data_IF_002905714094
#
_entry.id   IF_002905714094
#
_cell.length_a   1.000
_cell.length_b   1.000
_cell.length_c   1.000
_cell.angle_alpha   90.00
_cell.angle_beta   90.00
_cell.angle_gamma   90.00
#
_symmetry.space_group_name_H-M   'P 1'
#
loop_
_entity.id
_entity.type
_entity.pdbx_description
1 polymer ?
#
# COMPACT_ATOMS: atom_id res chain seq x y z
N UNK A 1 -8.41 30.88 47.36
CA UNK A 1 -8.58 31.19 46.46
C UNK A 1 -7.02 30.21 45.67
N UNK A 2 -6.14 29.97 45.93
CA UNK A 2 -5.04 29.42 45.35
C UNK A 2 -5.46 28.14 44.42
N UNK A 3 -6.50 27.24 45.24
CA UNK A 3 -6.45 25.98 44.09
C UNK A 3 -7.29 26.42 42.59
N UNK A 4 -7.88 27.50 42.84
CA UNK A 4 -8.58 27.78 41.33
C UNK A 4 -7.43 27.98 40.16
N UNK A 5 -6.29 28.44 40.81
CA UNK A 5 -5.45 29.33 39.98
C UNK A 5 -4.36 27.77 39.41
N UNK A 6 -4.71 26.62 39.79
CA UNK A 6 -4.05 25.72 38.81
C UNK A 6 -4.70 24.80 38.28
N UNK A 7 -6.23 24.65 38.13
CA UNK A 7 -7.26 24.27 37.54
C UNK A 7 -7.57 24.78 36.02
N UNK A 8 -7.26 26.39 35.60
CA UNK A 8 -6.88 27.01 34.84
C UNK A 8 -5.69 26.65 33.81
N UNK A 9 -4.49 26.83 33.94
CA UNK A 9 -3.85 26.12 33.00
C UNK A 9 -3.66 24.75 32.77
N UNK A 10 -4.50 24.10 33.51
CA UNK A 10 -4.62 22.16 33.70
C UNK A 10 -5.53 22.29 32.24
N UNK A 11 -6.77 22.99 32.53
CA UNK A 11 -7.79 22.59 31.47
C UNK A 11 -7.59 23.27 29.87
N UNK A 12 -7.00 24.25 30.05
CA UNK A 12 -6.08 24.96 29.23
C UNK A 12 -5.02 23.99 28.01
N UNK A 13 -4.67 23.23 28.89
CA UNK A 13 -3.38 21.87 28.21
C UNK A 13 -4.22 21.32 27.62
N UNK A 14 -5.32 20.48 28.62
CA UNK A 14 -6.03 19.49 27.89
C UNK A 14 -7.05 19.68 26.18
N UNK A 15 -7.77 21.13 26.24
CA UNK A 15 -7.69 21.97 24.82
C UNK A 15 -6.91 21.57 23.75
N UNK A 16 -5.57 22.21 24.44
CA UNK A 16 -4.73 22.17 23.44
C UNK A 16 -4.09 20.38 22.28
N UNK A 17 -4.23 19.48 23.01
CA UNK A 17 -4.28 18.13 23.27
C UNK A 17 -5.10 17.46 22.04
N UNK A 18 -5.81 18.46 21.01
CA UNK A 18 -6.62 18.06 19.99
C UNK A 18 -5.96 16.95 19.01
N UNK A 19 -6.02 15.91 18.77
CA UNK A 19 -4.91 15.19 17.37
C UNK A 19 -6.11 15.83 16.28
N UNK A 20 -4.99 16.47 15.49
CA UNK A 20 -5.28 17.35 14.26
C UNK A 20 -5.19 16.00 13.32
N UNK A 21 -6.23 15.06 12.86
CA UNK A 21 -6.53 14.26 11.90
C UNK A 21 -6.61 14.99 10.37
N UNK A 22 -6.08 14.04 9.87
CA UNK A 22 -5.48 14.42 8.26
C UNK A 22 -6.67 14.99 7.33
N UNK A 23 -7.61 14.23 7.37
CA UNK A 23 -9.15 14.27 6.87
C UNK A 23 -10.27 14.29 7.28
N UNK A 24 -10.68 14.73 8.28
CA UNK A 24 -11.50 13.88 9.50
C UNK A 24 -11.08 12.20 9.99
N UNK A 25 -12.28 11.74 10.51
CA UNK A 25 -12.19 10.53 10.86
C UNK A 25 -12.93 9.96 9.30
N UNK A 26 -12.50 9.16 8.65
CA UNK A 26 -12.71 8.47 7.24
C UNK A 26 -13.39 6.79 8.26
N UNK A 27 -14.38 6.45 7.62
CA UNK A 27 -15.16 5.46 7.85
C UNK A 27 -15.13 4.31 6.86
N UNK A 28 -14.06 3.01 7.00
CA UNK A 28 -14.48 2.48 5.84
C UNK A 28 -16.04 1.56 5.57
N UNK A 29 -16.73 1.16 6.52
CA UNK A 29 -17.97 0.89 6.20
C UNK A 29 -18.75 2.01 5.43
N UNK A 30 -18.56 3.44 4.92
CA UNK A 30 -19.13 4.16 4.17
C UNK A 30 -18.86 3.99 2.73
N UNK A 31 -17.21 3.47 2.33
CA UNK A 31 -16.84 3.79 1.12
C UNK A 31 -17.70 2.45 0.54
N UNK A 32 -17.85 2.74 -0.98
CA UNK A 32 -18.44 1.02 -1.60
C UNK A 32 -17.48 1.08 -1.95
N UNK A 33 -16.56 1.91 -3.13
CA UNK A 33 -15.38 1.69 -3.77
C UNK A 33 -14.41 2.91 -3.85
N UNK A 34 -12.61 1.97 -4.10
CA UNK A 34 -11.39 3.05 -4.29
C UNK A 34 -11.12 2.75 -5.56
N UNK A 35 -11.37 3.94 -6.79
CA UNK A 35 -10.33 3.93 -8.02
C UNK A 35 -9.20 4.58 -7.64
N UNK A 36 -8.16 4.38 -8.43
CA UNK A 36 -6.36 4.61 -8.70
C UNK A 36 -6.76 4.36 -10.07
N UNK A 37 -6.13 6.17 -10.50
CA UNK A 37 -5.52 6.57 -11.85
C UNK A 37 -4.07 6.73 -11.73
N UNK A 38 -3.71 5.45 -12.28
CA UNK A 38 -1.90 5.69 -12.33
C UNK A 38 -1.68 7.12 -13.58
N UNK A 39 -0.76 7.72 -12.95
CA UNK A 39 -0.10 9.20 -13.90
C UNK A 39 1.08 9.01 -13.99
N UNK A 40 1.18 8.40 -15.28
CA UNK A 40 2.36 8.36 -16.17
C UNK A 40 3.09 10.35 -15.99
N UNK A 41 3.95 10.29 -15.57
CA UNK A 41 5.11 11.21 -15.32
C UNK A 41 6.02 11.31 -16.59
N UNK A 42 5.61 12.24 -17.42
CA UNK A 42 6.07 12.81 -19.31
C UNK A 42 7.62 12.27 -19.09
N UNK A 43 8.14 11.12 -19.75
CA UNK A 43 9.79 11.06 -19.66
C UNK A 43 10.24 10.15 -18.94
N UNK A 44 9.36 9.61 -18.05
CA UNK A 44 9.98 8.26 -17.39
C UNK A 44 9.00 7.02 -18.08
N UNK A 45 10.13 6.29 -18.56
CA UNK A 45 9.32 4.79 -18.81
C UNK A 45 9.60 4.13 -17.68
N UNK A 46 8.73 4.68 -16.22
CA UNK A 46 8.41 3.89 -15.23
C UNK A 46 7.37 2.61 -16.12
N UNK A 47 7.74 1.44 -15.85
CA UNK A 47 6.43 0.03 -16.17
C UNK A 47 4.89 0.59 -15.53
N UNK A 48 4.33 0.97 -16.27
CA UNK A 48 2.87 1.29 -15.96
C UNK A 48 2.07 0.24 -15.35
N UNK A 49 2.29 0.21 -13.94
CA UNK A 49 1.51 -0.65 -13.20
C UNK A 49 0.22 -1.17 -13.53
N UNK A 50 -0.93 -0.30 -13.88
CA UNK A 50 -1.54 -0.39 -14.33
C UNK A 50 -2.50 0.67 -14.63
N UNK A 51 -3.29 1.19 -15.62
CA UNK A 51 -3.84 2.44 -16.43
C UNK A 51 -4.88 3.04 -14.81
N UNK A 52 -5.68 2.50 -14.52
CA UNK A 52 -6.92 2.37 -13.86
C UNK A 52 -7.33 1.30 -12.99
N UNK A 53 -7.02 0.94 -11.76
CA UNK A 53 -7.60 0.26 -11.00
C UNK A 53 -8.48 0.39 -9.79
N UNK A 54 -9.77 -0.60 -9.68
CA UNK A 54 -11.11 -0.11 -8.62
C UNK A 54 -11.09 -1.41 -7.97
N UNK A 55 -10.59 -0.84 -6.55
CA UNK A 55 -10.69 -1.92 -5.19
C UNK A 55 -12.40 -1.54 -4.81
N UNK A 56 -12.84 -2.78 -4.29
CA UNK A 56 -14.80 -3.36 -3.50
C UNK A 56 -13.93 -4.38 -3.08
N UNK A 57 -12.85 -4.63 -2.23
CA UNK A 57 -12.58 -5.49 -1.48
C UNK A 57 -13.02 -5.04 -0.08
N UNK A 58 -13.69 -4.92 0.89
CA UNK A 58 -13.61 -4.27 2.32
C UNK A 58 -12.07 -4.54 3.07
N UNK A 59 -11.88 -4.99 2.41
CA UNK A 59 -10.21 -5.29 3.37
C UNK A 59 -8.68 -4.13 3.39
N UNK A 60 -9.18 -4.29 1.91
CA UNK A 60 -8.77 -3.15 0.94
C UNK A 60 -9.19 -1.58 1.40
N UNK A 61 -10.55 -1.74 1.24
CA UNK A 61 -11.08 -0.16 1.82
C UNK A 61 -10.85 0.19 3.21
N UNK A 62 -10.33 -1.10 4.18
CA UNK A 62 -10.45 -0.68 5.78
C UNK A 62 -9.01 -0.31 5.66
N UNK A 63 -8.12 -0.94 5.27
CA UNK A 63 -6.28 -0.65 5.38
C UNK A 63 -6.28 0.57 4.57
N UNK A 64 -6.89 1.20 3.63
CA UNK A 64 -7.15 2.46 3.11
C UNK A 64 -7.29 3.51 4.07
N UNK A 65 -8.56 3.23 4.69
CA UNK A 65 -8.78 4.21 5.73
C UNK A 65 -8.34 4.10 6.86
N UNK A 66 -7.47 3.09 7.27
CA UNK A 66 -7.12 2.98 8.24
C UNK A 66 -5.60 4.00 8.39
N UNK A 67 -5.19 3.35 6.47
CA UNK A 67 -3.61 4.48 6.53
C UNK A 67 -4.27 6.10 5.95
N UNK A 68 -4.92 6.30 5.84
CA UNK A 68 -5.84 7.92 6.30
C UNK A 68 -6.06 8.54 7.13
N UNK A 69 -6.50 7.79 8.37
CA UNK A 69 -6.89 8.45 9.72
C UNK A 69 -5.09 8.22 10.72
N UNK A 70 -4.44 7.23 10.04
CA UNK A 70 -3.35 7.37 11.16
C UNK A 70 -2.36 8.31 10.25
N UNK A 71 -2.67 8.75 8.86
CA UNK A 71 -1.91 10.07 8.46
C UNK A 71 -1.57 10.93 8.91
N UNK A 72 -0.01 11.64 9.38
CA UNK A 72 0.00 12.89 10.28
C UNK A 72 0.46 13.84 9.01
N UNK A 73 -0.13 15.24 9.27
CA UNK A 73 0.22 16.30 8.80
C UNK A 73 1.97 16.78 8.81
N UNK A 74 2.09 16.68 7.23
CA UNK A 74 3.89 17.44 6.71
C UNK A 74 3.70 18.78 6.86
N UNK A 75 4.27 19.78 7.23
CA UNK A 75 4.51 20.80 7.55
C UNK A 75 5.60 21.42 6.14
N UNK A 76 5.50 22.48 5.85
CA UNK A 76 5.76 23.06 4.95
C UNK A 76 5.12 22.98 3.76
N UNK A 77 5.44 23.90 2.40
CA UNK A 77 5.11 23.31 1.18
C UNK A 77 5.68 22.09 0.70
N UNK A 78 4.35 21.58 -0.99
CA UNK A 78 4.73 20.28 -0.65
C UNK A 78 5.37 20.32 -2.25
N UNK A 79 6.23 19.61 -2.78
CA UNK A 79 6.54 19.65 -4.17
C UNK A 79 6.61 18.40 -4.81
N UNK A 80 5.77 17.95 -5.43
CA UNK A 80 5.45 16.56 -5.43
C UNK A 80 4.82 16.06 -6.50
N UNK A 81 5.37 15.30 -7.70
CA UNK A 81 4.75 14.22 -8.88
C UNK A 81 3.42 13.91 -8.38
N UNK A 82 2.11 13.80 -9.21
CA UNK A 82 1.28 12.75 -8.83
C UNK A 82 1.79 11.64 -9.61
N UNK A 83 1.27 10.14 -8.79
CA UNK A 83 2.13 9.06 -8.89
C UNK A 83 0.00 8.51 -9.14
N UNK A 84 -0.48 9.06 -8.57
CA UNK A 84 -2.48 8.05 -8.42
C UNK A 84 -2.84 9.22 -8.08
N UNK A 85 -3.98 9.11 -8.96
CA UNK A 85 -5.22 9.90 -8.40
C UNK A 85 -6.10 8.91 -8.10
N UNK A 86 -6.82 9.28 -6.66
CA UNK A 86 -7.56 8.07 -5.88
C UNK A 86 -8.87 8.97 -5.94
N UNK A 87 -9.81 8.06 -6.13
CA UNK A 87 -11.33 8.64 -5.99
C UNK A 87 -11.75 7.60 -5.39
N UNK A 88 -12.53 8.05 -4.23
CA UNK A 88 -12.90 7.53 -3.33
C UNK A 88 -14.81 7.39 -3.14
N UNK A 89 -15.60 6.54 -3.59
CA UNK A 89 -16.52 6.91 -3.93
C UNK A 89 -17.04 5.67 -2.23
N UNK A 90 -18.65 6.42 -1.88
CA UNK A 90 -19.35 6.45 -0.71
C UNK A 90 -20.51 5.32 -1.05
N UNK A 91 -20.82 4.83 -0.61
CA UNK A 91 -22.33 4.26 -0.51
C UNK A 91 -23.78 4.95 -0.90
N UNK A 92 -23.54 6.20 -0.63
CA UNK A 92 -24.50 7.24 -1.07
C UNK A 92 -23.59 7.77 -2.59
N UNK A 93 -23.13 7.38 -2.73
CA UNK A 93 -22.68 7.65 -4.65
C UNK A 93 -21.63 9.00 -4.37
N UNK A 94 -21.39 9.71 -3.62
CA UNK A 94 -21.00 10.68 -3.19
C UNK A 94 -19.17 10.51 -3.68
N UNK A 95 -18.24 11.38 -3.68
CA UNK A 95 -16.82 11.04 -4.17
C UNK A 95 -16.00 12.48 -3.53
N UNK A 96 -14.86 11.54 -3.61
CA UNK A 96 -13.81 12.40 -2.91
C UNK A 96 -12.51 12.02 -3.29
N UNK A 97 -11.88 13.16 -4.24
CA UNK A 97 -10.43 13.26 -4.93
C UNK A 97 -9.36 13.31 -3.81
N UNK A 98 -8.49 12.23 -4.03
CA UNK A 98 -6.82 12.72 -3.51
C UNK A 98 -5.65 12.47 -4.41
N UNK A 99 -4.67 12.86 -3.86
CA UNK A 99 -3.36 12.18 -4.40
C UNK A 99 -2.86 11.35 -3.32
N UNK A 100 -2.72 10.19 -4.32
CA UNK A 100 -1.82 9.02 -3.93
C UNK A 100 -0.38 8.78 -4.30
N UNK A 101 0.49 9.31 -3.51
CA UNK A 101 2.03 8.62 -3.89
C UNK A 101 2.45 7.58 -3.17
N UNK A 102 2.65 6.65 -3.40
CA UNK A 102 3.58 5.51 -2.46
C UNK A 102 4.68 5.28 -2.90
N UNK A 103 5.13 5.26 -3.90
CA UNK A 103 6.47 4.37 -5.06
C UNK A 103 6.64 3.11 -4.31
N UNK A 104 7.27 2.47 -5.46
CA UNK A 104 7.51 0.98 -5.87
C UNK A 104 8.16 0.68 -4.45
N UNK A 105 9.53 1.26 -3.86
CA UNK A 105 10.53 0.52 -2.94
C UNK A 105 9.79 0.75 -1.95
N UNK A 106 9.48 -0.40 -0.49
CA UNK A 106 9.74 -0.41 0.92
C UNK A 106 9.95 -0.27 1.30
N UNK A 107 9.67 0.49 2.97
CA UNK A 107 10.22 1.26 3.69
C UNK A 107 9.78 2.50 3.43
N UNK A 108 9.32 3.04 2.64
CA UNK A 108 9.37 4.74 1.80
C UNK A 108 8.20 5.32 3.13
N UNK A 109 8.25 6.43 3.46
CA UNK A 109 6.43 6.98 3.41
C UNK A 109 5.52 7.11 2.48
N UNK A 110 4.61 7.13 2.63
CA UNK A 110 3.18 7.21 1.60
C UNK A 110 3.43 8.79 1.71
N UNK A 111 2.53 9.65 0.60
CA UNK A 111 2.11 11.27 0.51
C UNK A 111 0.48 10.83 0.39
N UNK A 112 -0.12 11.40 0.76
CA UNK A 112 -1.46 11.50 0.53
C UNK A 112 -1.63 13.28 0.56
N UNK A 113 -2.51 13.37 -0.52
CA UNK A 113 -2.70 15.15 -0.52
C UNK A 113 -4.84 14.98 -0.88
N UNK A 114 -5.20 15.87 -0.61
CA UNK A 114 -7.07 15.69 -0.63
C UNK A 114 -6.64 16.88 -1.93
N UNK A 115 -7.13 16.64 -3.29
CA UNK A 115 -7.11 17.38 -4.42
C UNK A 115 -7.65 18.90 -4.11
N UNK A 116 -8.64 18.94 -3.47
CA UNK A 116 -9.23 20.41 -2.83
C UNK A 116 -8.73 21.23 -2.32
N UNK A 117 -7.47 20.38 -1.66
CA UNK A 117 -6.78 21.48 -0.84
C UNK A 117 -4.82 20.70 -1.30
N UNK A 118 -4.76 20.78 -2.55
CA UNK A 118 -3.17 20.37 -2.97
C UNK A 118 -2.50 20.75 -2.15
N UNK A 119 -2.45 21.78 -1.32
CA UNK A 119 -1.06 22.50 -0.38
C UNK A 119 -0.96 22.10 0.92
N UNK A 120 -1.75 20.92 1.28
CA UNK A 120 -1.87 20.08 2.58
C UNK A 120 -1.74 18.27 2.40
N UNK A 121 -0.90 18.36 2.54
CA UNK A 121 -0.25 16.98 2.47
C UNK A 121 0.01 16.34 3.76
N UNK A 122 -0.08 14.65 3.13
CA UNK A 122 -0.17 13.98 4.93
C UNK A 122 1.00 13.07 4.23
N UNK A 123 1.73 12.31 5.77
CA UNK A 123 2.45 11.03 5.33
C UNK A 123 1.86 10.07 5.69
N UNK A 124 1.54 9.19 5.44
CA UNK A 124 1.06 7.64 5.48
C UNK A 124 2.37 6.50 5.83
N UNK A 125 2.08 6.29 7.44
CA UNK A 125 3.52 5.78 7.87
C UNK A 125 3.36 3.98 7.15
N UNK A 126 5.18 4.04 7.13
CA UNK A 126 5.66 2.93 7.25
C UNK A 126 5.19 2.06 6.39
N UNK A 127 4.32 1.38 7.64
CA UNK A 127 3.47 0.16 7.86
C UNK A 127 2.48 0.02 7.16
N UNK A 128 1.81 1.10 6.73
CA UNK A 128 0.39 1.16 5.81
C UNK A 128 1.12 0.99 4.54
N UNK A 129 1.51 2.24 4.22
CA UNK A 129 2.43 2.51 2.97
C UNK A 129 2.86 0.71 2.32
N UNK A 130 4.12 0.35 2.91
CA UNK A 130 4.06 -0.86 2.14
C UNK A 130 2.97 -2.04 2.25
N UNK A 131 1.79 -1.93 3.20
CA UNK A 131 0.92 -3.10 2.99
C UNK A 131 -0.04 -2.33 1.78
N UNK A 132 0.01 -1.38 1.54
CA UNK A 132 -0.92 -0.85 0.47
C UNK A 132 -0.15 -1.07 -0.94
N UNK A 133 1.45 -0.44 -0.93
CA UNK A 133 2.20 -1.27 -2.17
C UNK A 133 1.95 -2.72 -2.50
N UNK A 134 1.83 -3.21 -1.34
CA UNK A 134 1.82 -5.01 -1.53
C UNK A 134 0.43 -5.12 -2.54
N UNK A 135 -0.52 -4.54 -2.51
CA UNK A 135 -2.03 -4.73 -2.67
C UNK A 135 -2.23 -4.08 -4.32
N UNK A 136 -1.37 -2.42 -3.90
CA UNK A 136 -1.65 -1.64 -5.33
C UNK A 136 -0.75 -2.97 -6.89
N UNK A 137 0.67 -2.99 -6.54
CA UNK A 137 1.43 -3.58 -7.09
C UNK A 137 1.61 -4.81 -7.29
N UNK A 138 0.60 -5.45 -6.53
CA UNK A 138 0.44 -6.96 -6.87
C UNK A 138 -0.03 -6.85 -8.00
N UNK A 139 0.39 -8.21 -9.28
CA UNK A 139 0.12 -8.41 -10.21
C UNK A 139 -0.93 -9.54 -10.04
N UNK A 140 -2.53 -9.49 -9.77
CA UNK A 140 -3.54 -10.13 -9.62
C UNK A 140 -4.49 -10.26 -8.40
N UNK A 141 -5.85 -10.35 -8.25
CA UNK A 141 -6.38 -10.11 -6.54
C UNK A 141 -6.05 -10.60 -5.49
N UNK A 142 -5.91 -9.45 -4.51
CA UNK A 142 -5.45 -9.92 -3.50
C UNK A 142 -6.02 -10.72 -2.42
N UNK A 143 -5.34 -12.11 -2.43
CA UNK A 143 -5.72 -12.85 -1.20
C UNK A 143 -4.98 -12.40 -0.34
N UNK A 144 -5.51 -11.72 1.05
CA UNK A 144 -5.04 -11.43 1.96
C UNK A 144 -4.73 -12.35 2.83
N UNK A 145 -3.61 -13.36 2.95
CA UNK A 145 -3.28 -14.09 4.12
C UNK A 145 -3.58 -13.11 5.58
N UNK A 146 -4.30 -13.28 6.38
CA UNK A 146 -4.11 -13.11 7.46
C UNK A 146 -3.66 -13.77 8.61
N UNK A 147 -2.14 -13.54 8.89
CA UNK A 147 -1.04 -14.35 8.99
C UNK A 147 0.02 -13.68 9.87
N UNK A 148 -0.27 -13.35 11.34
CA UNK A 148 0.66 -13.65 12.16
C UNK A 148 1.80 -12.33 12.47
N UNK A 149 1.57 -12.14 14.07
CA UNK A 149 2.75 -11.51 14.25
C UNK A 149 2.28 -11.92 16.12
N UNK A 150 3.60 -13.25 16.39
CA UNK A 150 4.22 -12.75 17.64
C UNK A 150 5.17 -13.87 18.07
N UNK A 151 6.37 -13.74 18.15
CA UNK A 151 7.69 -14.43 18.14
C UNK A 151 7.92 -15.14 19.27
N UNK A 152 8.35 -16.30 19.06
CA UNK A 152 9.59 -17.64 19.85
C UNK A 152 9.08 -17.56 21.72
N UNK A 153 9.33 -18.92 21.62
CA UNK A 153 10.10 -19.21 23.10
C UNK A 153 10.26 -21.22 22.57
N UNK A 154 11.82 -21.31 22.41
CA UNK A 154 12.60 -22.47 22.98
C UNK A 154 11.71 -23.38 23.52
N UNK A 155 12.62 -24.46 22.70
CA UNK A 155 13.64 -25.76 23.22
C UNK A 155 14.35 -26.51 22.54
N UNK A 156 15.63 -27.08 22.81
CA UNK A 156 16.68 -28.16 22.16
C UNK A 156 16.09 -28.91 22.51
N UNK A 157 15.64 -30.33 21.69
CA UNK A 157 16.09 -31.90 22.28
C UNK A 157 15.94 -32.77 21.04
N UNK A 158 17.09 -33.26 21.11
CA UNK A 158 17.88 -34.57 20.43
C UNK A 158 17.31 -35.44 19.15
N UNK A 159 17.88 -35.80 18.77
CA UNK A 159 17.74 -36.83 17.78
C UNK A 159 16.71 -37.73 17.20
N UNK A 160 16.78 -38.68 16.70
CA UNK A 160 18.16 -38.62 15.20
C UNK A 160 17.34 -38.43 13.40
N UNK A 161 18.64 -38.38 12.95
CA UNK A 161 18.61 -38.58 10.59
C UNK A 161 17.83 -39.64 10.35
N UNK A 162 16.65 -40.11 9.60
CA UNK A 162 16.15 -41.06 8.79
C UNK A 162 16.75 -40.85 7.32
N UNK A 163 17.77 -41.39 6.60
CA UNK A 163 17.88 -41.61 5.36
C UNK A 163 16.78 -42.12 4.72
N UNK A 164 16.53 -41.93 3.53
CA UNK A 164 15.89 -42.91 2.90
C UNK A 164 16.19 -42.52 1.49
N UNK A 165 16.33 -43.60 0.47
CA UNK A 165 17.30 -43.86 -0.92
C UNK A 165 16.79 -44.10 -1.83
N UNK A 166 16.91 -43.85 -3.40
CA UNK A 166 16.47 -44.22 -4.92
C UNK A 166 15.90 -43.29 -4.88
N UNK A 167 15.74 -43.45 -6.59
CA UNK A 167 16.44 -43.94 -7.68
C UNK A 167 17.12 -43.17 -8.55
N UNK A 168 18.24 -43.73 -9.12
CA UNK A 168 19.11 -43.33 -10.09
C UNK A 168 18.48 -43.13 -11.72
N UNK A 169 18.98 -42.45 -12.63
CA UNK A 169 19.23 -41.97 -13.76
C UNK A 169 18.69 -43.47 -14.77
N UNK A 170 17.93 -42.90 -16.07
CA UNK A 170 19.22 -43.07 -17.39
C UNK A 170 18.70 -41.83 -18.29
N UNK A 171 19.59 -40.91 -18.90
CA UNK A 171 20.29 -40.75 -19.89
C UNK A 171 19.42 -41.02 -21.02
N UNK A 172 19.57 -40.16 -21.94
CA UNK A 172 20.11 -40.31 -23.54
C UNK A 172 19.25 -38.95 -24.04
N UNK A 173 19.83 -38.14 -25.16
CA UNK A 173 19.06 -37.35 -25.92
C UNK A 173 19.06 -36.21 -26.58
N UNK A 174 20.37 -35.99 -26.67
CA UNK A 174 20.99 -34.74 -27.64
C UNK A 174 20.47 -34.72 -29.42
N UNK A 175 19.64 -34.50 -29.70
CA UNK A 175 19.62 -34.83 -31.27
C UNK A 175 19.60 -33.45 -32.06
N UNK A 176 20.50 -32.94 -32.40
CA UNK A 176 20.96 -31.98 -33.33
C UNK A 176 20.45 -32.02 -34.41
N UNK A 177 19.61 -30.49 -34.58
CA UNK A 177 19.11 -30.58 -36.36
C UNK A 177 19.54 -29.32 -36.80
N UNK A 178 20.81 -29.78 -38.16
CA UNK A 178 21.20 -28.88 -39.29
C UNK A 178 20.51 -29.41 -40.02
N UNK A 179 19.92 -28.30 -40.55
CA UNK A 179 20.37 -28.12 -42.04
C UNK A 179 19.60 -27.50 -42.98
N UNK A 180 19.78 -26.55 -43.85
CA UNK A 180 19.76 -25.64 -45.19
C UNK A 180 18.24 -25.90 -45.96
N UNK A 181 17.65 -24.93 -45.93
CA UNK A 181 17.48 -24.53 -47.58
C UNK A 181 16.75 -24.98 -48.43
N UNK A 182 15.49 -24.01 -48.86
CA UNK A 182 15.75 -23.00 -50.65
C UNK A 182 14.43 -23.67 -50.89
N UNK A 183 13.76 -22.63 -52.10
CA UNK A 183 13.25 -22.54 -52.84
C UNK A 183 11.40 -23.18 -53.02
N UNK A 184 11.06 -22.31 -53.64
CA UNK A 184 10.47 -21.55 -54.61
C UNK A 184 8.93 -21.42 -54.85
N UNK A 185 7.85 -20.54 -55.02
CA UNK A 185 7.22 -20.38 -55.96
C UNK A 185 6.52 -19.39 -56.32
N UNK A 186 7.02 -18.39 -57.00
CA UNK A 186 5.57 -17.44 -58.07
C UNK A 186 4.68 -17.20 -57.47
#
# INVERSE_FOLDING_TARGET
MKRLLLIVPVLLAVLLSGCQNAFGFINARWISEITLDFQSQDGKTQDEPFASKTFTDPAFIKLMADAMNGSKRISGELDYGVEFRMKLTYGDGYTENYILNLGEDSGNLGLLVSEENSGKGYSVSVKNADKLRKLVYAQGSPAIDTGSEAAQASDAVDRPATILQGDLFPVTGFTLNSDHSLQELV
#
